data_IF_267666135155
#
_entry.id   IF_267666135155
#
_cell.length_a   1.000
_cell.length_b   1.000
_cell.length_c   1.000
_cell.angle_alpha   90.00
_cell.angle_beta   90.00
_cell.angle_gamma   90.00
#
_symmetry.space_group_name_H-M   'P 1'
#
loop_
_entity.id
_entity.type
_entity.pdbx_description
1 polymer ?
#
# COMPACT_ATOMS: atom_id res chain seq x y z
N UNK A 1 25.24 -12.22 23.07
CA UNK A 1 23.69 -12.65 22.98
C UNK A 1 23.19 -11.77 22.03
N UNK A 2 23.59 -12.15 21.13
CA UNK A 2 23.15 -11.35 19.90
C UNK A 2 21.83 -12.06 19.49
N UNK A 3 20.96 -11.08 19.37
CA UNK A 3 19.08 -11.71 18.98
C UNK A 3 18.69 -11.52 17.77
N UNK A 4 18.76 -12.51 17.24
CA UNK A 4 18.31 -12.75 15.81
C UNK A 4 17.02 -13.56 15.69
N UNK A 5 15.74 -13.95 16.56
CA UNK A 5 14.68 -14.09 16.31
C UNK A 5 14.11 -13.11 14.62
N UNK A 6 14.24 -13.57 13.60
CA UNK A 6 14.80 -12.70 12.24
C UNK A 6 13.24 -12.55 12.24
N UNK A 7 13.16 -10.94 12.00
CA UNK A 7 11.83 -10.63 11.91
C UNK A 7 11.43 -11.39 10.24
N UNK A 8 10.36 -11.86 10.04
CA UNK A 8 9.80 -12.47 9.05
C UNK A 8 9.61 -11.85 7.84
N UNK A 9 10.17 -11.93 6.78
CA UNK A 9 10.17 -11.51 5.59
C UNK A 9 8.43 -10.99 4.82
N UNK A 10 8.27 -10.05 4.66
CA UNK A 10 7.39 -10.01 3.71
C UNK A 10 7.22 -9.31 2.46
N UNK A 11 6.02 -9.68 1.95
CA UNK A 11 5.06 -9.12 0.41
C UNK A 11 4.58 -8.05 0.59
N UNK A 12 4.69 -7.11 -0.10
CA UNK A 12 3.78 -6.15 -0.15
C UNK A 12 2.84 -5.99 -1.64
N UNK A 13 1.57 -6.57 -1.71
CA UNK A 13 1.01 -5.89 -2.69
C UNK A 13 0.08 -4.89 -2.82
N UNK A 14 0.28 -4.22 -3.96
CA UNK A 14 -0.49 -2.89 -4.71
C UNK A 14 -1.42 -3.04 -5.78
N UNK A 15 -2.43 -3.28 -5.88
CA UNK A 15 -3.11 -3.17 -7.19
C UNK A 15 -3.85 -1.88 -7.28
N UNK A 16 -3.53 -1.25 -8.63
CA UNK A 16 -4.22 -0.09 -9.09
C UNK A 16 -5.12 -0.44 -10.04
N UNK A 17 -6.34 0.29 -9.96
CA UNK A 17 -7.60 -0.14 -10.86
C UNK A 17 -8.03 1.55 -10.64
N UNK A 18 -8.77 1.72 -12.42
CA UNK A 18 -8.94 2.23 -13.01
C UNK A 18 -10.31 2.23 -13.59
N UNK A 19 -10.50 0.63 -13.72
CA UNK A 19 -12.24 0.38 -14.66
C UNK A 19 -13.27 1.01 -14.61
N UNK A 20 -13.54 1.42 -13.48
CA UNK A 20 -14.54 1.93 -12.17
C UNK A 20 -14.88 3.88 -13.69
N UNK A 21 -13.56 4.31 -13.85
CA UNK A 21 -14.00 5.57 -13.88
C UNK A 21 -13.58 6.27 -15.32
N UNK A 22 -14.00 5.68 -16.01
CA UNK A 22 -13.99 5.67 -17.62
C UNK A 22 -12.26 6.01 -17.88
N UNK A 23 -11.50 5.83 -17.17
CA UNK A 23 -10.23 6.27 -17.21
C UNK A 23 -9.45 4.89 -17.93
N UNK A 24 -8.46 5.65 -18.76
CA UNK A 24 -8.02 4.40 -20.27
C UNK A 24 -6.92 3.91 -19.35
N UNK A 25 -6.24 4.14 -18.00
CA UNK A 25 -5.39 3.97 -17.54
C UNK A 25 -5.52 2.81 -18.01
N UNK A 26 -4.20 1.20 -17.53
CA UNK A 26 -4.98 -0.04 -17.88
C UNK A 26 -4.48 -0.24 -16.30
N UNK A 27 -4.81 -1.54 -15.40
CA UNK A 27 -4.88 -1.77 -14.30
C UNK A 27 -3.61 -2.26 -14.25
N UNK A 28 -2.92 -2.01 -12.93
CA UNK A 28 -1.20 -2.10 -12.75
C UNK A 28 -1.17 -2.77 -11.07
N UNK A 29 -0.28 -4.12 -11.32
CA UNK A 29 0.14 -4.51 -10.00
C UNK A 29 1.56 -4.34 -9.43
N UNK A 30 1.67 -4.52 -8.21
CA UNK A 30 3.17 -3.51 -7.80
C UNK A 30 3.64 -4.62 -6.41
N UNK A 31 4.50 -5.53 -6.67
CA UNK A 31 4.98 -6.64 -5.34
C UNK A 31 6.62 -5.74 -4.81
N UNK A 32 6.31 -5.60 -3.66
CA UNK A 32 7.83 -5.21 -2.69
C UNK A 32 8.19 -6.19 -1.73
N UNK A 33 9.08 -6.12 -1.19
CA UNK A 33 9.62 -7.18 -0.49
C UNK A 33 10.51 -6.40 0.19
N UNK A 34 10.37 -7.10 1.55
CA UNK A 34 11.13 -6.08 2.95
C UNK A 34 11.35 -7.19 4.17
N UNK A 35 12.32 -7.34 4.49
CA UNK A 35 12.89 -8.37 5.62
C UNK A 35 12.41 -7.80 6.56
N UNK A 36 11.46 -7.13 7.21
CA UNK A 36 11.12 -6.55 8.04
C UNK A 36 9.88 -6.32 8.08
N UNK A 37 8.32 -6.04 8.62
CA UNK A 37 7.33 -5.61 8.70
C UNK A 37 6.89 -4.14 9.26
N UNK A 38 7.88 -3.36 9.18
CA UNK A 38 7.72 -1.93 9.47
C UNK A 38 7.01 -0.83 8.48
N UNK A 39 6.24 0.10 9.20
CA UNK A 39 5.08 0.81 8.65
C UNK A 39 5.93 1.89 7.77
N UNK A 40 7.10 2.27 7.40
CA UNK A 40 8.75 2.64 7.17
C UNK A 40 8.52 2.28 5.33
N UNK A 41 8.42 1.14 5.09
CA UNK A 41 8.02 0.57 4.04
C UNK A 41 7.35 0.96 2.75
N UNK A 42 5.34 0.48 3.57
CA UNK A 42 4.10 1.25 3.21
C UNK A 42 4.43 2.72 3.16
N UNK A 43 5.26 3.34 3.55
CA UNK A 43 5.12 4.73 3.40
C UNK A 43 6.12 5.68 2.52
N UNK A 44 7.11 4.44 2.25
CA UNK A 44 7.93 5.24 1.07
C UNK A 44 7.57 4.71 -0.15
N UNK A 45 7.08 3.55 -0.40
CA UNK A 45 6.21 2.44 -0.97
C UNK A 45 5.00 3.68 -2.14
N UNK A 46 4.14 4.11 -1.55
CA UNK A 46 3.19 5.17 -1.06
C UNK A 46 3.85 6.60 -1.39
N UNK A 47 4.72 7.16 -1.23
CA UNK A 47 5.56 8.65 -0.80
C UNK A 47 4.66 9.24 -1.95
N UNK A 48 4.96 8.68 -3.27
CA UNK A 48 4.52 9.25 -4.61
C UNK A 48 2.89 9.03 -4.81
N UNK A 49 2.40 7.99 -4.26
CA UNK A 49 0.99 8.10 -4.69
C UNK A 49 -0.07 9.50 -4.20
N UNK A 50 -0.56 9.41 -5.24
CA UNK A 50 -2.35 9.86 -4.86
C UNK A 50 -3.40 9.83 -5.37
N UNK A 51 -4.51 9.10 -4.45
CA UNK A 51 -6.02 9.02 -4.92
C UNK A 51 -6.33 7.74 -3.69
N UNK A 52 -7.24 7.00 -3.39
CA UNK A 52 -7.98 6.76 -2.34
C UNK A 52 -7.76 5.29 -2.59
N UNK A 53 -6.74 4.78 -1.06
CA UNK A 53 -6.06 3.89 -0.82
C UNK A 53 -7.55 2.52 0.24
N UNK A 54 -7.61 1.59 0.05
CA UNK A 54 -8.22 0.81 0.52
C UNK A 54 -6.67 -0.02 1.13
N UNK A 55 -7.00 -0.42 2.75
CA UNK A 55 -5.47 -1.40 3.05
C UNK A 55 -6.14 -2.41 3.96
N UNK A 56 -6.22 -3.59 3.76
CA UNK A 56 -6.13 -4.81 5.01
C UNK A 56 -6.24 -4.57 6.44
N UNK A 57 -6.10 -3.51 7.00
CA UNK A 57 -6.03 -3.16 8.29
C UNK A 57 -4.86 -2.91 9.38
N UNK A 58 -4.08 -3.21 8.19
CA UNK A 58 -2.51 -3.07 8.71
C UNK A 58 -2.41 -1.40 9.82
N UNK A 59 -2.01 -1.97 10.95
CA UNK A 59 -1.21 -0.04 11.59
C UNK A 59 -0.18 0.63 10.78
N UNK A 60 0.76 0.02 10.09
CA UNK A 60 1.75 0.86 9.81
C UNK A 60 1.21 1.70 8.07
N UNK A 61 -0.10 1.39 8.14
CA UNK A 61 -0.66 2.22 6.86
C UNK A 61 -1.51 3.77 7.42
N UNK A 62 -1.91 3.79 9.44
CA UNK A 62 -2.39 4.75 9.69
C UNK A 62 -1.47 6.02 9.67
N UNK A 63 -0.04 6.41 9.20
CA UNK A 63 0.97 7.53 8.68
C UNK A 63 0.57 7.76 7.29
N UNK A 64 -0.18 7.22 6.45
CA UNK A 64 -0.62 7.53 5.17
C UNK A 64 -2.12 7.92 5.02
N UNK A 65 -2.68 7.82 5.76
CA UNK A 65 -4.04 7.99 6.40
C UNK A 65 -4.06 9.44 7.13
N UNK A 66 -3.44 10.66 6.20
CA UNK A 66 -3.68 12.15 6.85
C UNK A 66 -5.04 12.25 6.16
N UNK A 67 -5.53 13.33 6.84
CA UNK A 67 -7.18 13.82 7.16
C UNK A 67 -7.71 14.09 5.73
N UNK A 68 -7.27 13.14 4.51
CA UNK A 68 -7.33 13.58 2.95
C UNK A 68 -8.73 12.72 2.69
N UNK A 69 -10.12 12.62 2.98
CA UNK A 69 -11.21 12.02 2.07
C UNK A 69 -11.03 12.63 0.85
N UNK A 70 -10.48 12.28 -0.12
CA UNK A 70 -10.50 12.91 -1.31
C UNK A 70 -12.08 12.24 -2.20
N UNK A 71 -13.31 13.19 -2.31
CA UNK A 71 -13.83 12.99 -2.46
C UNK A 71 -14.11 13.63 -4.02
N UNK A 72 -12.95 13.20 -4.81
CA UNK A 72 -13.31 14.10 -6.65
C UNK A 72 -13.78 12.61 -7.55
N UNK A 73 -14.07 13.31 -8.47
CA UNK A 73 -15.17 12.87 -9.34
C UNK A 73 -14.14 11.58 -10.48
N UNK A 74 -12.82 11.63 -10.00
CA UNK A 74 -12.00 10.86 -10.57
C UNK A 74 -10.51 10.64 -10.16
N UNK A 75 -10.82 9.50 -8.82
CA UNK A 75 -9.60 9.34 -7.64
C UNK A 75 -9.39 7.67 -8.10
N UNK A 76 -8.06 7.75 -8.53
CA UNK A 76 -7.63 6.10 -8.66
C UNK A 76 -7.41 5.44 -7.36
N UNK A 77 -7.79 4.12 -7.81
CA UNK A 77 -8.01 3.18 -6.24
C UNK A 77 -6.98 2.14 -6.49
N UNK A 78 -6.57 2.30 -5.50
CA UNK A 78 -5.22 1.20 -5.17
C UNK A 78 -6.08 0.54 -3.77
N UNK A 79 -5.93 -0.88 -3.73
CA UNK A 79 -5.91 -1.83 -2.81
C UNK A 79 -4.32 -1.94 -2.15
N UNK A 80 -4.30 -2.01 -1.24
CA UNK A 80 -2.94 -2.81 -0.59
C UNK A 80 -3.10 -3.45 0.50
N UNK A 81 -2.05 -4.35 0.29
CA UNK A 81 -2.47 -6.03 1.37
C UNK A 81 -0.59 -6.23 2.00
N UNK A 82 -0.62 -6.55 3.14
CA UNK A 82 0.45 -7.07 3.59
C UNK A 82 0.61 -8.25 4.16
N UNK A 83 0.91 -9.43 3.38
CA UNK A 83 1.02 -10.66 3.75
C UNK A 83 2.69 -11.21 4.44
N UNK A 84 1.99 -12.12 5.08
CA UNK A 84 3.19 -12.22 6.24
C UNK A 84 3.64 -13.99 5.57
N UNK A 85 4.93 -13.82 5.11
CA UNK A 85 5.94 -15.33 4.97
C UNK A 85 6.18 -16.19 6.20
#
# INVERSE_FOLDING_TARGET
>A
MFSTLGEAGRVWVYVFDSSGYQDPTPGAIAYYYSPDRKGVHPADHLANFSGVTHADGYGGYKKLYGNQIVEGPRAWRMCAASSTM
#
